data_IF_648841054097
#
_entry.id   IF_648841054097
#
_cell.length_a   1.000
_cell.length_b   1.000
_cell.length_c   1.000
_cell.angle_alpha   90.00
_cell.angle_beta   90.00
_cell.angle_gamma   90.00
#
_symmetry.space_group_name_H-M   'P 1'
#
loop_
_entity.id
_entity.type
_entity.pdbx_description
1 polymer ?
#
# COMPACT_ATOMS: atom_id res chain seq x y z
N UNK A 1 4.91 -34.54 -63.72
CA UNK A 1 4.22 -33.34 -63.91
C UNK A 1 3.07 -32.93 -63.83
N UNK A 2 1.61 -33.18 -64.04
CA UNK A 2 0.46 -32.16 -63.61
C UNK A 2 -0.13 -32.91 -62.05
N UNK A 3 0.43 -34.07 -61.96
CA UNK A 3 -0.16 -35.03 -60.73
C UNK A 3 0.94 -34.78 -59.56
N UNK A 4 2.12 -34.43 -59.82
CA UNK A 4 3.08 -33.86 -58.73
C UNK A 4 2.77 -32.71 -58.64
N UNK A 5 2.51 -31.71 -59.36
CA UNK A 5 2.49 -30.02 -59.05
C UNK A 5 0.88 -30.16 -58.15
N UNK A 6 -0.42 -31.09 -58.54
CA UNK A 6 -1.77 -31.37 -57.74
C UNK A 6 -1.44 -31.73 -56.28
N UNK A 7 -0.67 -32.78 -56.39
CA UNK A 7 -0.06 -33.04 -54.97
C UNK A 7 0.82 -32.07 -53.92
N UNK A 8 1.80 -31.72 -54.84
CA UNK A 8 2.50 -30.02 -53.87
C UNK A 8 1.16 -29.48 -53.34
N UNK A 9 0.58 -28.90 -54.54
CA UNK A 9 -0.76 -27.95 -53.93
C UNK A 9 -1.82 -28.13 -53.68
N UNK A 10 -1.91 -29.33 -52.73
CA UNK A 10 -2.77 -30.44 -51.93
C UNK A 10 -2.49 -29.80 -50.71
N UNK A 11 -0.67 -30.14 -50.65
CA UNK A 11 0.04 -30.23 -49.12
C UNK A 11 0.14 -28.27 -48.66
N UNK A 12 0.59 -27.65 -49.91
CA UNK A 12 0.66 -26.30 -49.33
C UNK A 12 -1.07 -25.78 -48.93
N UNK A 13 -2.08 -26.24 -49.47
CA UNK A 13 -3.47 -26.29 -48.69
C UNK A 13 -3.83 -26.32 -47.09
N UNK A 14 -3.37 -27.96 -47.26
CA UNK A 14 -3.46 -28.44 -45.95
C UNK A 14 -2.70 -27.87 -45.01
N UNK A 15 -1.78 -27.53 -45.31
CA UNK A 15 -0.57 -26.77 -44.55
C UNK A 15 -1.47 -25.08 -43.67
N UNK A 16 -1.70 -24.28 -45.29
CA UNK A 16 -2.41 -23.19 -45.24
C UNK A 16 -3.55 -23.45 -44.18
N UNK A 17 -4.27 -24.33 -44.39
CA UNK A 17 -5.56 -25.06 -43.46
C UNK A 17 -5.35 -24.75 -42.03
N UNK A 18 -4.08 -25.55 -41.46
CA UNK A 18 -3.68 -26.14 -40.22
C UNK A 18 -3.12 -24.88 -39.68
N UNK A 19 -2.22 -24.36 -40.79
CA UNK A 19 -1.89 -22.44 -40.09
C UNK A 19 -2.82 -21.65 -39.29
N UNK A 20 -4.20 -21.21 -40.32
CA UNK A 20 -4.84 -20.87 -40.29
C UNK A 20 -5.88 -21.46 -38.89
N UNK A 21 -6.04 -22.60 -38.87
CA UNK A 21 -6.96 -23.56 -37.64
C UNK A 21 -6.24 -22.58 -36.46
N UNK A 22 -5.19 -23.08 -36.15
CA UNK A 22 -4.02 -22.72 -35.02
C UNK A 22 -4.03 -21.05 -35.31
N UNK A 23 -4.08 -19.72 -35.79
CA UNK A 23 -4.44 -18.72 -35.67
C UNK A 23 -5.72 -18.39 -35.24
N UNK A 24 -6.59 -18.99 -35.47
CA UNK A 24 -8.14 -18.67 -35.21
C UNK A 24 -8.21 -19.21 -33.59
N UNK A 25 -7.68 -20.11 -33.14
CA UNK A 25 -7.70 -20.57 -31.92
C UNK A 25 -7.10 -20.31 -30.92
N UNK A 26 -5.83 -19.61 -31.42
CA UNK A 26 -5.19 -18.82 -30.65
C UNK A 26 -5.46 -16.62 -30.32
N UNK A 27 -6.38 -16.49 -31.69
CA UNK A 27 -7.57 -15.66 -31.57
C UNK A 27 -8.69 -15.72 -30.27
N UNK A 28 -9.29 -16.97 -30.57
CA UNK A 28 -10.43 -17.29 -29.37
C UNK A 28 -9.91 -17.39 -28.32
N UNK A 29 -8.58 -17.76 -27.82
CA UNK A 29 -8.13 -17.79 -26.61
C UNK A 29 -7.87 -16.43 -26.06
N UNK A 30 -7.04 -15.63 -26.87
CA UNK A 30 -7.19 -13.83 -26.42
C UNK A 30 -8.31 -13.76 -26.38
N UNK A 31 -9.11 -13.74 -27.10
CA UNK A 31 -10.68 -12.51 -27.10
C UNK A 31 -10.86 -12.92 -26.01
N UNK A 32 -11.33 -14.51 -25.14
CA UNK A 32 -11.78 -14.85 -24.15
C UNK A 32 -10.80 -14.29 -22.93
N UNK A 33 -9.60 -14.43 -22.94
CA UNK A 33 -8.99 -13.83 -22.09
C UNK A 33 -9.28 -12.77 -22.13
N UNK A 34 -9.06 -11.46 -22.76
CA UNK A 34 -9.46 -9.84 -22.99
C UNK A 34 -10.76 -10.04 -22.89
N UNK A 35 -11.97 -10.33 -22.97
CA UNK A 35 -13.39 -10.44 -22.41
C UNK A 35 -13.50 -10.47 -20.65
N UNK A 36 -12.58 -11.32 -20.12
CA UNK A 36 -12.25 -11.13 -19.07
C UNK A 36 -11.55 -10.12 -18.15
N UNK A 37 -10.95 -9.76 -18.76
CA UNK A 37 -9.73 -8.32 -18.69
C UNK A 37 -10.30 -6.78 -18.58
N UNK A 38 -11.37 -7.06 -19.50
CA UNK A 38 -12.29 -6.31 -19.78
C UNK A 38 -13.16 -5.35 -18.97
N UNK A 39 -13.97 -6.48 -18.30
CA UNK A 39 -14.89 -6.68 -16.88
C UNK A 39 -13.95 -6.70 -16.00
N UNK A 40 -13.11 -7.21 -15.50
CA UNK A 40 -12.05 -6.52 -14.41
C UNK A 40 -11.89 -5.01 -14.29
N UNK A 41 -10.71 -4.57 -15.52
CA UNK A 41 -10.74 -3.28 -15.69
C UNK A 41 -11.71 -1.96 -15.87
N UNK A 42 -12.93 -2.50 -16.49
CA UNK A 42 -14.35 -1.65 -16.27
C UNK A 42 -14.76 -1.53 -14.88
N UNK A 43 -14.74 -2.21 -13.92
CA UNK A 43 -15.17 -2.39 -12.67
C UNK A 43 -13.97 -1.68 -11.78
N UNK A 44 -12.81 -1.92 -12.17
CA UNK A 44 -11.28 -0.96 -11.63
C UNK A 44 -11.79 0.43 -12.02
N UNK A 45 -11.83 0.63 -13.01
CA UNK A 45 -12.19 1.87 -13.54
C UNK A 45 -13.09 2.71 -12.67
N UNK A 46 -14.61 2.02 -12.48
CA UNK A 46 -15.79 2.68 -11.67
C UNK A 46 -15.58 3.12 -10.62
N UNK A 47 -14.53 1.79 -10.03
CA UNK A 47 -14.02 1.60 -8.30
C UNK A 47 -13.09 2.85 -8.54
N UNK A 48 -12.25 3.13 -8.93
CA UNK A 48 -11.01 4.36 -9.22
C UNK A 48 -11.87 5.84 -9.25
N UNK A 49 -13.30 5.88 -10.13
CA UNK A 49 -13.97 7.25 -9.94
C UNK A 49 -14.56 7.28 -8.86
N UNK A 50 -15.02 6.31 -8.06
CA UNK A 50 -15.70 6.40 -6.90
C UNK A 50 -14.14 6.84 -5.69
N UNK A 51 -13.40 6.37 -5.59
CA UNK A 51 -12.32 6.53 -4.86
C UNK A 51 -11.88 8.33 -5.29
N UNK A 52 -11.61 8.47 -6.43
CA UNK A 52 -11.27 10.11 -6.76
C UNK A 52 -12.26 10.87 -6.77
N UNK A 53 -13.26 10.92 -6.31
CA UNK A 53 -14.64 11.76 -5.67
C UNK A 53 -14.38 11.82 -4.09
N UNK A 54 -13.95 11.07 -3.28
CA UNK A 54 -13.92 10.85 -1.68
C UNK A 54 -12.51 11.03 -1.88
N UNK A 55 -12.13 11.08 -2.44
CA UNK A 55 -10.17 11.37 -1.81
C UNK A 55 -9.54 12.96 -1.35
N UNK A 56 -10.34 13.68 -1.45
CA UNK A 56 -10.31 14.78 -0.74
C UNK A 56 -10.61 14.97 0.72
N UNK A 57 -11.52 14.54 1.23
CA UNK A 57 -12.32 14.19 2.52
C UNK A 57 -11.45 12.49 3.13
N UNK A 58 -10.92 12.02 2.59
CA UNK A 58 -10.18 10.68 2.98
C UNK A 58 -8.88 11.43 3.26
N UNK A 59 -7.92 11.70 2.43
CA UNK A 59 -6.63 12.59 2.63
C UNK A 59 -6.88 13.62 3.64
N UNK A 60 -7.62 14.31 3.79
CA UNK A 60 -7.82 15.80 4.94
C UNK A 60 -8.26 14.76 6.49
N UNK A 61 -9.01 13.73 6.29
CA UNK A 61 -9.06 13.02 7.72
C UNK A 61 -8.07 12.16 7.77
N UNK A 62 -7.39 11.41 6.99
CA UNK A 62 -6.35 11.05 7.04
C UNK A 62 -5.19 11.52 7.75
N UNK A 63 -4.71 12.42 7.17
CA UNK A 63 -4.11 14.20 7.66
C UNK A 63 -4.12 14.51 9.04
N UNK A 64 -5.29 14.79 9.28
CA UNK A 64 -5.57 15.11 11.30
C UNK A 64 -5.42 13.79 12.06
N UNK A 65 -5.49 12.46 11.19
CA UNK A 65 -5.24 11.58 12.44
C UNK A 65 -3.45 11.20 12.62
N UNK A 66 -2.86 11.44 11.51
CA UNK A 66 -1.41 11.69 11.70
C UNK A 66 -0.58 13.02 12.54
N UNK A 67 -1.44 13.77 12.08
CA UNK A 67 -0.97 14.67 13.04
C UNK A 67 -1.57 15.16 14.79
N UNK A 68 -2.44 14.86 15.16
CA UNK A 68 -3.31 14.93 15.75
C UNK A 68 -3.71 13.75 16.94
N UNK A 69 -3.87 12.67 16.29
CA UNK A 69 -4.45 11.20 16.96
C UNK A 69 -3.77 10.43 17.87
N UNK A 70 -2.55 10.46 17.23
CA UNK A 70 -0.99 9.66 17.66
C UNK A 70 -1.01 9.51 19.02
N UNK A 71 -1.27 10.28 20.29
CA UNK A 71 -1.41 10.02 21.58
C UNK A 71 -2.52 9.63 22.10
N UNK A 72 -3.80 9.24 21.23
CA UNK A 72 -4.93 8.72 21.61
C UNK A 72 -5.39 6.98 21.38
N UNK A 73 -6.09 6.84 21.90
CA UNK A 73 -6.62 5.22 22.05
C UNK A 73 -7.45 5.01 21.29
N UNK A 74 -7.51 3.50 20.45
CA UNK A 74 -8.01 3.28 19.66
C UNK A 74 -9.70 4.26 19.63
N UNK A 75 -10.10 3.99 20.57
CA UNK A 75 -11.86 4.13 20.76
C UNK A 75 -12.01 5.59 20.74
N UNK A 76 -11.17 6.96 21.14
CA UNK A 76 -10.69 8.21 20.82
C UNK A 76 -10.94 8.19 19.61
N UNK A 77 -9.83 7.67 18.82
CA UNK A 77 -9.44 8.10 17.63
C UNK A 77 -10.54 7.31 16.54
N UNK A 78 -11.54 6.50 16.81
CA UNK A 78 -12.62 6.17 15.91
C UNK A 78 -13.69 7.00 16.17
N UNK A 79 -14.04 7.58 17.36
CA UNK A 79 -15.12 8.86 17.58
C UNK A 79 -14.71 9.77 17.18
N UNK A 80 -13.62 10.24 16.84
CA UNK A 80 -12.99 11.65 16.45
C UNK A 80 -12.97 11.38 14.85
N UNK A 81 -13.03 10.42 14.40
CA UNK A 81 -12.75 10.33 13.19
C UNK A 81 -14.24 10.39 12.48
N UNK A 82 -15.10 9.72 13.09
CA UNK A 82 -16.78 9.44 12.62
C UNK A 82 -17.34 11.36 12.85
N UNK A 83 -17.09 11.92 13.93
CA UNK A 83 -17.16 13.04 14.20
C UNK A 83 -16.28 14.23 12.84
N UNK A 84 -15.52 13.57 12.32
CA UNK A 84 -14.79 14.48 11.52
C UNK A 84 -15.56 14.21 10.21
N UNK A 85 -15.68 12.82 9.42
CA UNK A 85 -16.25 12.61 8.95
C UNK A 85 -17.80 13.82 8.55
N UNK A 86 -18.71 13.01 9.44
CA UNK A 86 -19.88 13.95 9.80
C UNK A 86 -19.56 15.72 8.97
N UNK A 87 -18.94 16.01 9.74
CA UNK A 87 -18.19 17.27 9.32
C UNK A 87 -17.52 17.59 8.20
N UNK A 88 -17.38 16.57 7.47
CA UNK A 88 -16.81 16.87 6.23
C UNK A 88 -18.05 16.76 5.23
N UNK A 89 -19.05 15.98 5.70
CA UNK A 89 -19.89 15.23 4.67
C UNK A 89 -21.11 17.13 4.54
N UNK A 90 -21.10 17.54 6.35
CA UNK A 90 -22.02 18.53 6.10
C UNK A 90 -21.19 19.91 5.48
N UNK A 91 -19.96 19.55 5.11
CA UNK A 91 -19.39 21.30 5.08
C UNK A 91 -19.67 20.61 2.87
N UNK A 92 -19.98 19.67 2.66
CA UNK A 92 -20.32 19.05 0.96
C UNK A 92 -18.62 18.80 0.57
N UNK A 93 -17.75 18.30 1.62
CA UNK A 93 -16.88 17.63 1.43
C UNK A 93 -17.21 16.12 1.02
N UNK A 94 -16.89 15.39 -0.31
CA UNK A 94 -16.81 14.11 -0.39
C UNK A 94 -15.85 13.42 0.33
N UNK A 95 -16.30 12.13 1.45
CA UNK A 95 -15.70 11.01 2.10
C UNK A 95 -16.07 9.90 1.82
N UNK A 96 -15.67 9.03 1.99
CA UNK A 96 -15.57 7.72 2.26
C UNK A 96 -16.71 7.03 3.10
N UNK A 97 -17.40 6.46 2.81
CA UNK A 97 -18.47 5.65 3.95
C UNK A 97 -17.95 5.05 5.08
N UNK A 98 -16.84 3.84 4.96
CA UNK A 98 -15.96 3.12 5.59
C UNK A 98 -14.72 3.45 5.00
N UNK A 99 -14.36 5.01 5.72
CA UNK A 99 -13.29 5.42 6.14
C UNK A 99 -12.15 4.80 7.12
N UNK A 100 -10.44 4.33 6.19
CA UNK A 100 -9.92 3.48 7.05
C UNK A 100 -8.34 4.61 6.58
N UNK A 101 -7.85 5.06 7.83
CA UNK A 101 -6.29 5.49 7.38
C UNK A 101 -5.50 4.60 6.73
N UNK A 102 -5.72 3.24 7.14
CA UNK A 102 -4.79 2.38 6.38
C UNK A 102 -4.97 2.10 5.38
N UNK A 103 -6.48 2.08 4.52
CA UNK A 103 -6.61 2.35 3.04
C UNK A 103 -6.45 3.89 2.40
N UNK A 104 -5.52 4.75 3.07
CA UNK A 104 -5.39 5.87 2.47
C UNK A 104 -3.74 6.31 2.48
N UNK A 105 -3.17 5.97 3.51
CA UNK A 105 -1.91 5.76 3.53
C UNK A 105 -1.01 4.75 3.73
N UNK A 106 -1.54 3.66 3.91
CA UNK A 106 -1.22 2.03 4.19
C UNK A 106 -1.00 1.78 2.97
N UNK A 107 0.76 1.38 2.92
CA UNK A 107 0.92 0.61 1.81
C UNK A 107 1.10 -1.03 2.28
N UNK A 108 0.38 -1.87 1.38
CA UNK A 108 0.42 -3.28 1.62
C UNK A 108 1.70 -3.98 1.93
N UNK A 109 2.84 -3.48 1.32
CA UNK A 109 4.17 -4.00 1.16
C UNK A 109 5.05 -3.37 2.66
N UNK A 110 4.57 -2.41 2.71
CA UNK A 110 5.67 -1.93 3.96
C UNK A 110 4.66 -2.24 5.56
N UNK A 111 3.69 -1.97 5.05
CA UNK A 111 2.51 -3.20 6.69
C UNK A 111 3.55 -4.55 6.61
N UNK A 112 3.39 -4.94 5.54
CA UNK A 112 3.94 -6.48 5.78
C UNK A 112 5.42 -6.68 6.09
N UNK A 113 6.37 -6.08 5.80
CA UNK A 113 7.65 -5.74 6.44
C UNK A 113 7.40 -5.12 7.53
N UNK A 114 6.68 -4.07 8.04
CA UNK A 114 6.82 -4.08 9.40
C UNK A 114 6.47 -4.89 10.35
N UNK A 115 5.35 -5.99 9.87
CA UNK A 115 4.77 -7.34 10.25
C UNK A 115 6.42 -8.30 10.73
N UNK A 116 6.83 -8.49 9.63
CA UNK A 116 8.11 -9.41 9.81
C UNK A 116 9.01 -8.47 10.57
N UNK A 117 9.17 -7.15 11.11
CA UNK A 117 10.23 -6.29 12.02
C UNK A 117 9.28 -6.27 13.34
N UNK A 118 8.48 -7.35 13.32
CA UNK A 118 7.67 -7.61 14.90
C UNK A 118 6.56 -6.30 15.28
N UNK A 119 6.29 -5.75 14.19
CA UNK A 119 4.66 -4.93 14.68
C UNK A 119 3.87 -5.79 14.33
N UNK A 120 2.81 -6.01 15.74
CA UNK A 120 1.21 -6.53 15.92
C UNK A 120 0.86 -6.36 14.62
N UNK A 121 0.11 -7.30 14.31
CA UNK A 121 -0.78 -7.25 12.75
C UNK A 121 -2.10 -6.24 13.11
N UNK A 122 -2.34 -6.01 14.08
CA UNK A 122 -3.80 -5.44 14.55
C UNK A 122 -4.11 -4.36 14.45
N UNK A 123 -5.39 -3.27 13.85
CA UNK A 123 -5.09 -1.93 12.89
C UNK A 123 -4.64 -1.12 14.51
N UNK A 124 -4.80 -1.37 15.34
CA UNK A 124 -4.16 -0.17 16.27
C UNK A 124 -2.77 -0.01 16.26
N UNK A 125 -1.99 -1.07 15.74
CA UNK A 125 -0.37 -1.13 16.02
C UNK A 125 -0.47 -0.64 14.34
N UNK A 126 -0.86 -1.07 13.50
CA UNK A 126 -0.68 -0.62 11.39
C UNK A 126 -1.09 1.23 11.63
N UNK A 127 -1.74 1.17 12.24
CA UNK A 127 -1.77 3.07 12.32
C UNK A 127 -1.55 3.30 13.17
N UNK A 128 -0.52 3.20 14.02
CA UNK A 128 0.92 3.77 14.68
C UNK A 128 1.86 3.63 13.61
N UNK A 129 2.41 2.60 13.02
CA UNK A 129 3.13 2.53 12.20
C UNK A 129 3.06 3.32 11.10
N UNK A 130 1.52 3.66 10.52
CA UNK A 130 1.71 4.82 9.66
C UNK A 130 1.90 5.82 9.99
N UNK A 131 1.48 6.22 11.06
CA UNK A 131 1.93 7.83 12.00
C UNK A 131 3.34 7.96 12.04
N UNK A 132 3.98 6.82 12.27
CA UNK A 132 5.06 7.25 12.63
C UNK A 132 6.32 7.69 11.11
N UNK A 133 5.69 7.03 10.11
CA UNK A 133 6.40 6.49 8.81
C UNK A 133 5.68 7.59 7.95
N UNK A 134 4.73 8.61 8.37
CA UNK A 134 4.50 9.61 7.99
C UNK A 134 4.49 11.09 8.75
N UNK A 135 5.00 10.95 10.12
CA UNK A 135 4.87 12.20 10.68
C UNK A 135 6.08 12.98 10.10
N UNK A 136 6.03 14.32 10.46
CA UNK A 136 6.81 15.36 9.93
C UNK A 136 7.93 15.50 11.38
N UNK A 137 7.59 15.20 12.40
CA UNK A 137 7.75 15.49 13.26
C UNK A 137 8.74 13.98 14.06
N UNK A 138 9.64 13.82 14.55
CA UNK A 138 10.09 12.87 15.14
C UNK A 138 9.07 12.57 16.63
N UNK A 139 9.13 10.89 16.11
CA UNK A 139 7.94 10.59 17.20
C UNK A 139 8.07 9.90 18.26
N UNK A 140 7.50 10.46 19.29
CA UNK A 140 7.61 9.98 20.65
C UNK A 140 6.61 9.00 20.95
N UNK A 141 7.66 7.73 20.98
CA UNK A 141 6.79 6.59 21.10
C UNK A 141 6.48 5.96 22.31
N UNK A 142 5.05 6.19 23.25
CA UNK A 142 4.56 5.64 24.65
C UNK A 142 4.56 4.18 24.80
N UNK A 143 5.42 3.27 25.04
CA UNK A 143 5.72 2.30 24.78
C UNK A 143 5.67 1.01 26.00
N UNK A 144 4.42 0.43 27.04
CA UNK A 144 5.09 0.51 28.51
C UNK A 144 5.74 -1.41 28.30
N UNK A 145 5.20 -1.51 26.63
CA UNK A 145 5.24 -3.43 26.38
C UNK A 145 6.89 -3.47 25.87
N UNK A 146 6.86 -2.63 25.06
CA UNK A 146 8.68 -2.55 24.01
C UNK A 146 8.12 -3.27 22.67
N UNK A 147 7.25 -3.47 22.91
CA UNK A 147 6.99 -3.62 21.32
C UNK A 147 7.33 -2.70 20.07
N UNK A 148 7.15 -1.23 20.31
CA UNK A 148 7.81 -0.54 19.53
C UNK A 148 9.09 0.01 19.06
N UNK A 149 9.94 -0.60 20.02
CA UNK A 149 11.11 -0.24 20.90
C UNK A 149 11.73 -1.43 19.93
N UNK A 150 11.13 -2.80 20.01
CA UNK A 150 11.77 -4.09 19.22
C UNK A 150 11.71 -3.73 17.94
N UNK A 151 10.58 -3.13 17.81
CA UNK A 151 9.87 -3.45 15.71
C UNK A 151 10.82 -2.28 15.21
N UNK A 152 11.21 -1.07 15.78
CA UNK A 152 11.97 0.49 15.47
C UNK A 152 13.79 -0.34 15.22
N UNK A 153 14.11 -1.32 16.20
CA UNK A 153 15.45 -2.02 16.53
C UNK A 153 15.50 -2.68 14.95
N UNK A 154 14.28 -3.34 15.06
CA UNK A 154 14.35 -4.80 13.58
C UNK A 154 14.67 -3.91 12.71
N UNK A 155 13.34 -2.85 12.27
CA UNK A 155 13.67 -2.04 10.88
C UNK A 155 14.93 -1.42 10.93
N UNK A 156 15.48 -0.60 11.51
CA UNK A 156 16.95 -0.24 11.49
C UNK A 156 17.97 -1.06 11.88
N UNK A 157 18.50 -2.47 11.63
CA UNK A 157 19.25 -3.25 11.94
C UNK A 157 20.41 -2.86 10.97
N UNK A 158 19.95 -3.03 10.02
CA UNK A 158 21.15 -1.94 8.49
C UNK A 158 21.58 -1.33 8.87
N UNK A 159 21.05 -0.57 9.62
CA UNK A 159 21.31 1.37 9.22
C UNK A 159 22.37 1.83 10.59
N UNK A 160 22.78 0.75 11.31
CA UNK A 160 23.73 1.01 12.56
C UNK A 160 22.89 1.70 13.38
N UNK A 161 21.71 1.35 14.21
CA UNK A 161 20.93 2.38 14.71
C UNK A 161 21.69 2.42 16.50
N UNK A 162 22.05 3.73 16.38
CA UNK A 162 22.37 4.12 18.13
C UNK A 162 21.09 4.26 19.35
N UNK A 163 21.66 3.11 19.94
CA UNK A 163 20.98 3.26 21.33
C UNK A 163 21.18 3.82 22.43
N UNK A 164 20.49 5.32 22.69
CA UNK A 164 21.66 6.18 24.03
C UNK A 164 20.37 6.34 25.07
N UNK A 165 20.75 6.40 25.69
CA UNK A 165 19.89 6.90 27.31
C UNK A 165 20.19 8.90 27.93
N UNK A 166 19.45 9.61 27.43
CA UNK A 166 19.70 10.94 28.43
C UNK A 166 20.39 10.65 29.41
N UNK A 167 20.79 9.61 30.25
CA UNK A 167 22.01 9.22 31.49
C UNK A 167 22.71 8.94 31.63
N UNK A 168 23.04 8.77 30.03
CA UNK A 168 24.68 8.19 29.33
C UNK A 168 25.43 9.20 29.19
N UNK A 169 26.93 8.95 29.62
CA UNK A 169 28.02 9.88 30.13
C UNK A 169 28.29 10.65 28.55
N UNK A 170 28.17 9.82 27.54
CA UNK A 170 28.44 9.62 26.15
C UNK A 170 27.68 10.46 25.00
N UNK A 171 26.23 10.72 25.99
CA UNK A 171 24.49 10.76 24.89
C UNK A 171 24.75 12.18 24.20
N UNK A 172 26.14 13.05 24.31
CA UNK A 172 26.19 14.25 23.57
C UNK A 172 26.97 13.91 22.39
N UNK A 173 27.89 13.23 22.62
CA UNK A 173 28.73 12.83 22.17
C UNK A 173 28.52 12.05 20.51
N UNK A 174 27.84 10.85 21.12
CA UNK A 174 27.15 9.84 20.62
C UNK A 174 26.02 10.45 19.26
N UNK A 175 25.03 11.61 20.06
CA UNK A 175 23.73 12.32 18.97
C UNK A 175 25.33 12.92 18.23
N UNK A 176 25.88 13.79 18.37
CA UNK A 176 26.50 14.54 17.80
C UNK A 176 26.62 13.76 16.41
N UNK A 177 27.39 12.59 16.23
CA UNK A 177 28.10 11.66 15.54
C UNK A 177 26.84 11.31 14.59
N UNK A 178 25.66 11.01 15.31
CA UNK A 178 25.00 10.00 14.30
C UNK A 178 24.55 11.73 13.61
N UNK A 179 24.11 12.51 14.04
CA UNK A 179 23.63 13.53 13.15
C UNK A 179 24.65 14.01 12.17
N UNK A 180 26.00 13.98 12.61
CA UNK A 180 27.37 14.33 11.64
C UNK A 180 27.56 13.37 10.51
N UNK A 181 27.08 12.04 10.55
CA UNK A 181 27.10 10.67 9.59
C UNK A 181 25.86 10.22 9.20
N UNK A 182 24.63 10.88 9.76
CA UNK A 182 23.46 10.54 8.78
C UNK A 182 22.96 8.58 9.58
N UNK A 183 23.28 8.64 10.53
CA UNK A 183 23.28 7.16 10.90
C UNK A 183 21.72 7.53 12.03
N UNK A 184 20.45 6.43 12.33
CA UNK A 184 19.89 6.64 12.61
C UNK A 184 19.95 6.61 14.51
#
# INVERSE_FOLDING_TARGET
>A
EKFEANVKRKGELEHQVDMCSKKLERAEKLISGLGGEKTRWTSAAEQLGILFKNLVGDVLISSAVVAYLGAFTSAFRQEQIKQWQELCLSNGIPCSKDFSVTGTFGDPVKIRDWNIWGLPTDSFSVENGIIISNANRWPLCIDPQGQANKWIKNMEKKNNLHVIKLTDQDYVRTLENCIQFGTP
#
